data_IF_892406744225
#
_entry.id   IF_892406744225
#
_cell.length_a   1.000
_cell.length_b   1.000
_cell.length_c   1.000
_cell.angle_alpha   90.00
_cell.angle_beta   90.00
_cell.angle_gamma   90.00
#
_symmetry.space_group_name_H-M   'P 1'
#
loop_
_entity.id
_entity.type
_entity.pdbx_description
1 polymer ?
#
# COMPACT_ATOMS: atom_id res chain seq x y z
N UNK A 1 -12.25 0.69 14.13
CA UNK A 1 -11.82 1.51 12.52
C UNK A 1 -10.53 0.69 12.89
N UNK A 2 -10.12 -0.04 11.87
CA UNK A 2 -8.70 -0.86 11.17
C UNK A 2 -7.74 -0.02 10.21
N UNK A 3 -6.32 -0.05 10.80
CA UNK A 3 -4.97 0.63 9.61
C UNK A 3 -4.81 -0.52 9.43
N UNK A 4 -4.46 -0.65 7.47
CA UNK A 4 -3.80 -1.20 7.20
C UNK A 4 -2.42 -1.17 6.44
N UNK A 5 -1.25 -1.29 6.88
CA UNK A 5 -0.13 -0.90 6.54
C UNK A 5 0.46 -2.06 5.33
N UNK A 6 0.57 -1.57 4.38
CA UNK A 6 1.60 -2.14 3.67
C UNK A 6 2.72 -1.83 2.79
N UNK A 7 3.90 -2.23 3.39
CA UNK A 7 5.06 -1.87 3.08
C UNK A 7 5.38 -2.86 1.93
N UNK A 8 6.00 -2.13 0.90
CA UNK A 8 5.85 -2.69 -0.59
C UNK A 8 7.67 -2.22 -1.24
N UNK A 9 7.97 -2.93 -1.80
CA UNK A 9 9.23 -3.31 -2.86
C UNK A 9 9.00 -3.63 -4.39
N UNK A 10 9.41 -2.98 -4.98
CA UNK A 10 9.46 -3.61 -6.42
C UNK A 10 8.49 -4.18 -6.93
N UNK A 11 7.12 -4.32 -5.96
CA UNK A 11 6.07 -5.47 -6.56
C UNK A 11 4.70 -4.54 -6.76
N UNK A 12 4.45 -3.27 -7.32
CA UNK A 12 3.35 -2.42 -7.64
C UNK A 12 2.06 -3.35 -7.31
N UNK A 13 2.20 -3.87 -8.77
CA UNK A 13 1.42 -4.81 -8.78
C UNK A 13 0.51 -5.61 -8.17
N UNK A 14 1.73 -6.43 -6.72
CA UNK A 14 0.97 -7.49 -6.09
C UNK A 14 0.37 -6.24 -4.73
N UNK A 15 0.85 -5.19 -4.93
CA UNK A 15 0.33 -4.01 -3.53
C UNK A 15 -1.14 -3.58 -4.00
N UNK A 16 -1.24 -3.56 -5.46
CA UNK A 16 -2.94 -3.24 -6.14
C UNK A 16 -3.90 -4.57 -5.77
N UNK A 17 -3.50 -5.51 -5.83
CA UNK A 17 -4.20 -6.89 -5.74
C UNK A 17 -4.27 -7.14 -4.50
N UNK A 18 -3.58 -6.95 -3.40
CA UNK A 18 -3.78 -7.20 -1.94
C UNK A 18 -4.86 -6.18 -1.55
N UNK A 19 -4.87 -4.53 -1.81
CA UNK A 19 -5.84 -3.76 -1.52
C UNK A 19 -7.13 -4.20 -2.06
N UNK A 20 -7.13 -4.92 -3.62
CA UNK A 20 -8.47 -4.93 -3.79
C UNK A 20 -9.21 -5.81 -2.73
N UNK A 21 -8.30 -7.44 -2.76
CA UNK A 21 -8.74 -8.10 -2.58
C UNK A 21 -9.03 -7.79 -0.81
N UNK A 22 -8.53 -6.80 -0.01
CA UNK A 22 -8.58 -6.50 1.05
C UNK A 22 -9.97 -5.77 1.19
N UNK A 23 -10.13 -4.73 0.29
CA UNK A 23 -11.45 -3.99 0.05
C UNK A 23 -12.82 -4.53 -0.82
N UNK A 24 -12.49 -6.34 -1.01
CA UNK A 24 -13.58 -6.98 -1.76
C UNK A 24 -14.10 -7.76 -0.16
N UNK A 25 -13.19 -8.12 0.56
CA UNK A 25 -13.66 -8.90 1.83
C UNK A 25 -13.87 -8.44 3.41
N UNK A 26 -13.59 -6.78 3.40
CA UNK A 26 -13.71 -6.24 4.36
C UNK A 26 -14.80 -4.93 4.38
N UNK A 27 -15.32 -4.50 5.19
CA UNK A 27 -16.63 -3.29 4.92
C UNK A 27 -16.66 -2.71 6.08
N UNK A 28 -15.58 -2.66 7.03
CA UNK A 28 -15.75 -1.58 7.78
C UNK A 28 -15.24 -0.67 7.81
N UNK A 29 -15.44 0.25 8.83
CA UNK A 29 -14.36 1.64 8.96
C UNK A 29 -12.69 1.41 8.81
N UNK A 30 -12.29 1.64 7.59
CA UNK A 30 -10.77 1.25 7.46
C UNK A 30 -9.36 2.43 6.71
N UNK A 31 -8.31 2.73 6.83
CA UNK A 31 -7.50 3.35 6.01
C UNK A 31 -6.26 2.42 5.76
N UNK A 32 -6.21 2.83 4.52
CA UNK A 32 -4.69 2.28 3.82
C UNK A 32 -3.90 2.96 3.57
N UNK A 33 -2.61 2.39 4.09
CA UNK A 33 -0.82 3.37 4.02
C UNK A 33 -0.46 2.44 3.05
N UNK A 34 0.19 2.71 2.24
CA UNK A 34 1.19 1.90 1.70
C UNK A 34 2.83 2.63 1.64
N UNK A 35 3.85 2.07 2.04
CA UNK A 35 4.65 2.58 2.28
C UNK A 35 5.62 1.70 1.14
N UNK A 36 6.30 2.77 0.16
CA UNK A 36 7.40 2.33 -1.40
C UNK A 36 8.62 2.68 -0.38
N UNK A 37 9.10 1.40 -0.08
CA UNK A 37 10.78 1.09 0.42
C UNK A 37 11.54 1.03 -0.59
N UNK A 38 11.83 2.43 -1.43
CA UNK A 38 12.94 2.87 -2.10
C UNK A 38 12.07 2.14 -3.31
N UNK A 39 11.45 1.63 -4.02
CA UNK A 39 10.99 0.88 -5.41
C UNK A 39 11.58 1.93 -6.47
N UNK A 40 12.54 0.98 -7.61
CA UNK A 40 13.09 1.46 -8.89
C UNK A 40 11.76 2.07 -9.81
N UNK A 41 10.30 1.42 -9.40
CA UNK A 41 9.27 1.69 -10.15
C UNK A 41 8.71 1.82 -8.72
N UNK A 42 7.98 3.28 -8.23
CA UNK A 42 7.45 3.44 -7.22
C UNK A 42 5.83 3.14 -7.18
N UNK A 43 4.92 2.86 -6.00
CA UNK A 43 3.95 2.16 -6.39
C UNK A 43 3.05 3.85 -6.09
N UNK A 44 2.45 4.22 -7.04
CA UNK A 44 1.33 5.08 -7.75
C UNK A 44 0.15 5.13 -6.79
N UNK A 45 -0.20 5.93 -6.18
CA UNK A 45 -2.02 5.97 -5.65
C UNK A 45 -2.50 5.99 -6.42
N UNK A 46 -3.58 4.48 -6.10
CA UNK A 46 -4.71 4.49 -6.86
C UNK A 46 -5.76 5.77 -6.76
N UNK A 47 -6.05 6.60 -5.68
CA UNK A 47 -7.45 6.94 -5.28
C UNK A 47 -7.50 6.44 -4.50
N UNK A 48 -9.03 7.33 -4.36
CA UNK A 48 -9.71 6.06 -2.90
C UNK A 48 -9.56 5.57 -1.93
N UNK A 49 -8.76 6.64 -1.03
CA UNK A 49 -8.75 6.72 0.43
C UNK A 49 -7.17 5.71 0.58
N UNK A 50 -6.52 5.76 -0.11
CA UNK A 50 -5.15 4.73 -0.63
C UNK A 50 -4.07 6.18 0.61
N UNK A 51 -3.09 6.05 1.08
CA UNK A 51 -2.35 7.06 1.51
C UNK A 51 -0.71 6.25 1.06
N UNK A 52 -0.03 7.11 0.24
CA UNK A 52 1.26 6.60 0.15
C UNK A 52 2.33 7.15 0.72
N UNK A 53 3.39 6.73 1.69
CA UNK A 53 4.49 7.22 2.48
C UNK A 53 5.65 6.59 1.15
N UNK A 54 6.12 7.50 1.41
CA UNK A 54 7.88 7.14 0.82
C UNK A 54 9.12 7.18 1.14
N UNK A 55 9.71 5.91 1.32
CA UNK A 55 11.34 5.98 1.84
C UNK A 55 12.05 5.96 0.56
N UNK A 56 13.15 7.00 0.85
CA UNK A 56 14.30 7.16 -0.15
C UNK A 56 14.72 6.03 -0.85
N UNK A 57 15.58 5.04 0.47
CA UNK A 57 15.54 3.58 0.11
C UNK A 57 15.07 2.98 1.07
N UNK A 58 15.38 1.23 0.26
CA UNK A 58 15.04 0.49 1.47
C UNK A 58 15.81 -0.42 2.69
N UNK A 59 14.35 0.16 3.85
CA UNK A 59 14.64 0.48 4.82
C UNK A 59 14.71 -1.22 5.61
N UNK A 60 14.45 -2.77 4.80
CA UNK A 60 13.98 -3.44 5.83
C UNK A 60 12.51 -3.22 5.88
N UNK A 61 12.07 -4.37 6.80
CA UNK A 61 10.79 -4.48 7.26
C UNK A 61 10.36 -4.43 8.91
#
# INVERSE_FOLDING_TARGET
MLSVIIVQYNHTHLTAKAIDSFRTTYRGSHEIIVVDNGSTAPFESPGDGVVVLRNPSNAGF
#
